data_IF_257708767227
#
_entry.id   IF_257708767227
#
_cell.length_a   1.000
_cell.length_b   1.000
_cell.length_c   1.000
_cell.angle_alpha   90.00
_cell.angle_beta   90.00
_cell.angle_gamma   90.00
#
_symmetry.space_group_name_H-M   'P 1'
#
loop_
_entity.id
_entity.type
_entity.pdbx_description
1 polymer ?
#
# COMPACT_ATOMS: atom_id res chain seq x y z
N UNK A 1 -24.34 0.61 -2.47
CA UNK A 1 -24.16 -0.34 -4.05
C UNK A 1 -25.43 -0.86 -4.68
N UNK A 2 -25.62 -1.26 -5.31
CA UNK A 2 -26.58 -1.90 -6.30
C UNK A 2 -26.67 -3.64 -5.41
N UNK A 3 -27.62 -4.49 -5.51
CA UNK A 3 -27.60 -5.80 -5.28
C UNK A 3 -26.98 -6.63 -6.10
N UNK A 4 -27.10 -6.03 -7.51
CA UNK A 4 -25.91 -7.18 -8.61
C UNK A 4 -24.54 -6.76 -8.76
N UNK A 5 -24.44 -5.71 -7.69
CA UNK A 5 -22.87 -5.29 -7.76
C UNK A 5 -22.17 -6.09 -6.68
N UNK A 6 -23.04 -5.77 -5.43
CA UNK A 6 -23.06 -6.81 -4.35
C UNK A 6 -22.22 -8.26 -4.69
N UNK A 7 -23.64 -8.59 -5.14
CA UNK A 7 -23.33 -10.08 -5.36
C UNK A 7 -22.35 -10.85 -6.47
N UNK A 8 -21.89 -9.42 -7.88
CA UNK A 8 -20.65 -9.98 -8.39
C UNK A 8 -18.99 -10.00 -7.51
N UNK A 9 -19.07 -9.20 -6.39
CA UNK A 9 -18.34 -8.76 -5.63
C UNK A 9 -17.98 -10.14 -4.91
N UNK A 10 -18.78 -10.52 -4.48
CA UNK A 10 -18.87 -12.24 -3.78
C UNK A 10 -19.01 -13.15 -4.79
N UNK A 11 -19.43 -13.69 -6.05
CA UNK A 11 -18.58 -14.34 -6.73
C UNK A 11 -17.06 -14.08 -7.08
N UNK A 12 -16.41 -12.59 -7.21
CA UNK A 12 -15.05 -12.91 -7.42
C UNK A 12 -14.33 -13.51 -6.33
N UNK A 13 -14.99 -13.72 -5.06
CA UNK A 13 -14.09 -14.22 -4.19
C UNK A 13 -14.37 -15.60 -3.93
N UNK A 14 -15.48 -16.38 -4.55
CA UNK A 14 -16.12 -17.75 -4.95
C UNK A 14 -15.30 -18.28 -6.03
N UNK A 15 -14.06 -17.79 -6.57
CA UNK A 15 -13.09 -18.03 -7.04
C UNK A 15 -11.55 -18.43 -6.52
N UNK A 16 -11.42 -19.90 -6.15
CA UNK A 16 -10.77 -20.73 -5.17
C UNK A 16 -9.12 -19.74 -5.67
N UNK A 17 -8.90 -19.65 -6.85
CA UNK A 17 -7.63 -19.22 -7.08
C UNK A 17 -7.25 -17.40 -6.28
N UNK A 18 -8.54 -16.85 -6.48
CA UNK A 18 -8.43 -15.16 -5.95
C UNK A 18 -8.34 -15.49 -4.61
N UNK A 19 -9.03 -16.09 -3.55
CA UNK A 19 -8.92 -16.79 -2.34
C UNK A 19 -7.31 -17.00 -2.51
N UNK A 20 -7.00 -17.71 -2.50
CA UNK A 20 -5.46 -18.42 -2.76
C UNK A 20 -4.27 -17.23 -2.54
N UNK A 21 -4.21 -16.35 -3.86
CA UNK A 21 -3.24 -15.20 -4.00
C UNK A 21 -3.88 -14.51 -2.90
N UNK A 22 -4.84 -14.01 -2.22
CA UNK A 22 -5.03 -13.02 -1.28
C UNK A 22 -4.65 -13.84 0.18
N UNK A 23 -4.73 -14.78 0.34
CA UNK A 23 -3.99 -15.63 1.76
C UNK A 23 -2.83 -15.79 1.73
N UNK A 24 -1.99 -15.81 0.15
CA UNK A 24 -0.38 -15.72 -0.23
C UNK A 24 0.04 -14.55 0.42
N UNK A 25 -0.96 -13.24 -0.50
CA UNK A 25 -0.74 -11.84 -0.20
C UNK A 25 -0.26 -11.34 1.72
N UNK A 26 -1.47 -12.29 2.42
CA UNK A 26 -1.29 -12.29 3.85
C UNK A 26 -0.49 -13.06 4.47
N UNK A 27 0.46 -13.25 4.04
CA UNK A 27 2.07 -14.68 4.58
C UNK A 27 1.32 -16.10 4.13
N UNK A 28 0.02 -16.76 3.50
CA UNK A 28 -0.17 -18.17 3.68
C UNK A 28 -0.60 -18.53 4.88
N UNK A 29 0.34 -19.76 4.86
CA UNK A 29 -0.33 -20.59 6.12
C UNK A 29 -0.62 -20.02 7.44
N UNK A 30 0.47 -19.25 7.45
CA UNK A 30 0.73 -18.94 9.25
C UNK A 30 0.47 -17.52 9.28
N UNK A 31 -0.05 -16.98 8.04
CA UNK A 31 -0.58 -15.36 8.71
C UNK A 31 -0.02 -14.40 9.27
N UNK A 32 1.16 -14.09 7.87
CA UNK A 32 1.95 -13.09 9.09
C UNK A 32 1.83 -11.77 9.29
N UNK A 33 0.65 -11.26 8.57
CA UNK A 33 0.41 -9.64 8.61
C UNK A 33 -0.38 -9.74 10.20
N UNK A 34 0.07 -8.51 10.78
CA UNK A 34 -0.46 -8.06 12.41
C UNK A 34 -1.85 -8.60 12.47
N UNK A 35 -2.77 -8.14 11.33
CA UNK A 35 -4.02 -7.95 11.45
C UNK A 35 -4.39 -7.75 10.24
N UNK A 36 -6.09 -8.01 9.60
CA UNK A 36 -6.72 -7.77 8.61
C UNK A 36 -7.24 -6.70 8.79
N UNK A 37 -8.32 -6.24 7.98
CA UNK A 37 -9.26 -4.95 7.92
C UNK A 37 -10.11 -5.21 6.73
N UNK A 38 -11.60 -5.65 7.30
CA UNK A 38 -12.73 -5.82 6.16
C UNK A 38 -13.51 -4.84 6.14
N UNK A 39 -13.48 -3.89 4.79
CA UNK A 39 -14.59 -3.05 4.92
C UNK A 39 -15.76 -3.04 3.59
N UNK A 40 -16.48 -2.50 3.93
CA UNK A 40 -17.58 -2.38 2.37
C UNK A 40 -19.27 -2.87 2.75
N UNK A 41 -19.67 -2.80 2.23
CA UNK A 41 -21.29 -2.68 1.72
C UNK A 41 -22.31 -3.90 3.16
N UNK A 42 -21.87 -5.27 3.08
CA UNK A 42 -22.35 -5.95 3.48
C UNK A 42 -22.24 -5.81 5.25
N UNK A 43 -21.08 -5.04 5.71
CA UNK A 43 -21.08 -4.24 7.33
C UNK A 43 -21.92 -3.04 7.22
N UNK A 44 -22.07 -2.16 6.22
CA UNK A 44 -22.94 -0.83 5.93
C UNK A 44 -24.61 -1.69 5.89
N UNK A 45 -24.94 -2.70 5.67
CA UNK A 45 -26.13 -2.71 5.42
C UNK A 45 -26.65 -3.97 6.68
N UNK A 46 -25.60 -4.29 7.59
CA UNK A 46 -25.39 -4.91 8.76
C UNK A 46 -25.96 -3.74 9.91
N UNK A 47 -25.79 -2.49 9.66
CA UNK A 47 -26.16 -1.69 10.68
C UNK A 47 -24.80 -0.88 11.38
N UNK A 48 -23.57 -1.26 10.98
CA UNK A 48 -22.44 -0.89 11.21
C UNK A 48 -22.19 0.88 11.64
N UNK A 49 -21.95 1.72 12.05
CA UNK A 49 -21.85 3.09 11.83
C UNK A 49 -20.67 3.34 11.01
N UNK A 50 -19.30 2.24 11.50
CA UNK A 50 -18.12 2.61 10.66
C UNK A 50 -18.21 1.17 10.09
N UNK A 51 -18.31 0.94 8.62
CA UNK A 51 -18.35 -0.29 8.13
C UNK A 51 -16.82 -1.04 8.19
N UNK A 52 -16.25 -0.77 8.96
CA UNK A 52 -14.71 -1.31 9.25
C UNK A 52 -15.08 -2.92 10.38
N UNK A 53 -14.35 -3.52 9.76
CA UNK A 53 -14.01 -5.14 10.66
C UNK A 53 -12.35 -5.44 10.77
N UNK A 54 -12.24 -5.36 12.03
CA UNK A 54 -10.74 -5.69 12.44
C UNK A 54 -10.38 -7.27 12.85
N UNK A 55 -9.59 -7.54 12.40
CA UNK A 55 -9.21 -9.39 12.67
C UNK A 55 -7.57 -8.98 13.01
N UNK A 56 -7.13 -9.88 14.09
CA UNK A 56 -5.68 -10.56 14.04
C UNK A 56 -6.00 -12.08 13.83
N UNK A 57 -6.98 -12.73 13.40
CA UNK A 57 -7.18 -14.46 13.61
C UNK A 57 -7.21 -14.66 11.94
N UNK A 58 -6.62 -15.37 11.76
CA UNK A 58 -6.76 -16.39 10.28
C UNK A 58 -7.78 -16.62 9.64
N UNK A 59 -8.62 -17.37 10.27
CA UNK A 59 -9.90 -17.63 10.36
C UNK A 59 -11.21 -16.76 9.81
N UNK A 60 -10.43 -15.82 10.45
CA UNK A 60 -11.66 -14.56 9.93
C UNK A 60 -11.90 -14.15 8.27
N UNK A 61 -10.77 -14.20 8.00
CA UNK A 61 -10.50 -14.19 6.32
C UNK A 61 -11.17 -14.79 5.25
N UNK A 62 -11.65 -15.79 5.87
CA UNK A 62 -12.35 -16.39 4.76
C UNK A 62 -13.49 -16.04 5.14
N UNK A 63 -14.17 -15.26 6.16
CA UNK A 63 -15.44 -14.81 6.49
C UNK A 63 -15.52 -13.48 5.91
N UNK A 64 -14.73 -12.50 6.35
CA UNK A 64 -14.35 -11.84 5.13
C UNK A 64 -15.03 -11.96 3.61
N UNK A 65 -14.03 -12.72 3.13
CA UNK A 65 -13.83 -12.78 1.57
C UNK A 65 -15.73 -13.62 1.22
N UNK A 66 -16.07 -14.12 2.15
CA UNK A 66 -17.88 -15.00 2.08
C UNK A 66 -18.99 -13.62 2.13
N UNK A 67 -18.41 -12.92 2.99
CA UNK A 67 -19.68 -11.21 3.27
C UNK A 67 -19.21 -10.62 1.93
N UNK A 68 -17.79 -10.48 1.17
CA UNK A 68 -17.62 -9.51 0.32
C UNK A 68 -17.36 -8.51 0.27
N UNK A 69 -16.30 -8.51 1.71
CA UNK A 69 -15.75 -7.03 2.29
C UNK A 69 -14.41 -7.14 1.07
N UNK A 70 -14.19 -5.60 0.87
CA UNK A 70 -12.45 -5.36 1.10
C UNK A 70 -11.74 -5.93 1.66
N UNK A 71 -10.77 -7.04 1.72
CA UNK A 71 -9.39 -7.06 2.59
C UNK A 71 -8.45 -6.31 2.52
N UNK A 72 -7.86 -5.99 3.11
CA UNK A 72 -6.57 -4.78 3.42
C UNK A 72 -5.99 -5.66 4.40
N UNK A 73 -4.81 -5.89 4.18
CA UNK A 73 -3.95 -6.60 5.33
C UNK A 73 -2.77 -5.08 5.98
N UNK A 74 -2.31 -5.47 7.23
CA UNK A 74 -1.34 -4.73 7.65
C UNK A 74 -0.09 -4.67 7.09
N UNK A 75 0.30 -3.49 6.74
CA UNK A 75 2.15 -3.21 6.83
C UNK A 75 2.73 -3.93 7.74
N UNK A 76 2.51 -3.58 9.27
CA UNK A 76 3.33 -4.09 9.87
C UNK A 76 2.93 -5.48 9.92
N UNK A 77 3.84 -6.73 9.77
CA UNK A 77 4.03 -8.13 9.29
C UNK A 77 5.16 -8.77 10.36
N UNK A 78 4.81 -9.67 10.84
CA UNK A 78 5.66 -10.77 12.18
C UNK A 78 7.19 -11.48 11.89
N UNK A 79 7.26 -11.54 9.75
CA UNK A 79 8.35 -12.22 9.65
C UNK A 79 8.91 -11.26 8.48
N UNK A 80 8.63 -10.37 8.46
CA UNK A 80 9.69 -9.17 7.32
C UNK A 80 8.94 -7.77 7.51
N UNK A 81 10.08 -6.97 6.85
CA UNK A 81 9.40 -5.45 6.50
C UNK A 81 8.55 -5.67 5.26
N UNK A 82 7.56 -5.25 5.43
CA UNK A 82 6.99 -4.87 3.60
C UNK A 82 7.15 -3.57 3.24
N UNK A 83 7.84 -3.47 2.24
CA UNK A 83 7.93 -1.84 1.68
C UNK A 83 6.26 -1.72 0.08
N UNK A 84 5.85 -0.80 0.78
CA UNK A 84 4.44 -0.70 -0.04
C UNK A 84 4.89 1.03 -0.38
N UNK A 85 5.39 1.14 -1.97
CA UNK A 85 5.86 2.42 -3.14
C UNK A 85 4.85 2.61 -3.47
N UNK A 86 3.55 3.50 -2.84
CA UNK A 86 2.28 3.87 -3.72
C UNK A 86 2.59 4.98 -4.38
N UNK A 87 2.00 5.03 -6.00
CA UNK A 87 2.62 5.76 -6.74
C UNK A 87 1.05 6.44 -7.56
N UNK A 88 0.42 7.25 -7.61
CA UNK A 88 -0.74 7.68 -7.61
C UNK A 88 -0.48 9.36 -8.78
N UNK A 89 -1.55 8.84 -9.36
CA UNK A 89 -2.11 10.25 -10.23
C UNK A 89 -3.00 11.01 -9.21
N UNK A 90 -2.89 12.57 -9.18
CA UNK A 90 -3.43 13.24 -8.61
C UNK A 90 -3.86 14.08 -9.36
N UNK A 91 -5.10 15.28 -9.26
CA UNK A 91 -5.31 16.31 -9.87
C UNK A 91 -6.19 17.31 -9.08
N UNK A 92 -5.98 18.84 -8.81
CA UNK A 92 -6.17 19.32 -7.73
C UNK A 92 -7.11 20.45 -7.96
N UNK A 93 -7.46 20.20 -9.55
CA UNK A 93 -8.68 20.79 -9.77
C UNK A 93 -9.68 20.00 -9.87
N UNK A 94 -9.55 19.03 -10.52
CA UNK A 94 -10.56 17.84 -10.89
C UNK A 94 -10.29 16.24 -10.23
N UNK A 95 -10.58 16.01 -9.45
CA UNK A 95 -10.41 14.68 -8.75
C UNK A 95 -11.25 13.50 -9.41
N UNK A 96 -11.95 14.01 -9.72
CA UNK A 96 -12.82 12.94 -10.22
C UNK A 96 -12.88 12.49 -11.78
N UNK A 97 -12.24 13.45 -12.61
CA UNK A 97 -11.71 13.31 -13.92
C UNK A 97 -11.00 11.99 -14.20
N UNK A 98 -10.44 11.28 -13.41
CA UNK A 98 -9.94 10.05 -13.49
C UNK A 98 -10.67 8.68 -13.68
N UNK A 99 -11.41 9.22 -12.62
CA UNK A 99 -12.85 7.90 -12.34
C UNK A 99 -13.68 8.09 -14.12
N UNK A 100 -13.83 8.80 -15.26
CA UNK A 100 -14.39 9.02 -16.28
C UNK A 100 -13.64 8.36 -17.18
N UNK A 101 -12.27 8.56 -17.37
CA UNK A 101 -11.65 8.18 -18.05
C UNK A 101 -10.45 7.19 -17.74
N UNK A 102 -10.88 6.34 -17.40
CA UNK A 102 -9.47 5.40 -16.40
C UNK A 102 -8.25 5.25 -16.99
N UNK A 103 -8.62 4.50 -18.82
CA UNK A 103 -7.52 4.22 -19.69
C UNK A 103 -6.72 5.74 -19.85
N UNK A 104 -7.60 6.90 -20.05
CA UNK A 104 -6.50 7.73 -20.53
C UNK A 104 -5.49 8.02 -19.81
N UNK A 105 -5.89 8.52 -18.25
CA UNK A 105 -4.73 8.28 -17.23
C UNK A 105 -3.90 7.02 -16.97
N UNK A 106 -4.26 6.19 -17.08
CA UNK A 106 -3.75 4.97 -17.00
C UNK A 106 -2.35 5.19 -18.14
N UNK A 107 -2.43 5.50 -19.16
CA UNK A 107 -1.49 6.28 -20.69
C UNK A 107 -0.86 7.23 -19.96
N UNK A 108 -1.36 8.44 -19.17
CA UNK A 108 -0.39 9.63 -18.83
C UNK A 108 0.68 9.01 -17.19
N UNK A 109 0.62 7.95 -16.86
CA UNK A 109 0.73 7.42 -15.63
C UNK A 109 2.24 6.31 -16.48
N UNK A 110 1.59 5.91 -17.41
CA UNK A 110 2.94 4.41 -18.25
C UNK A 110 4.41 4.77 -18.17
N UNK A 111 4.50 6.41 -18.85
CA UNK A 111 6.16 6.88 -18.70
C UNK A 111 6.84 6.87 -16.99
N UNK A 112 5.69 7.24 -16.05
CA UNK A 112 6.05 7.03 -14.65
C UNK A 112 6.57 5.39 -14.48
N UNK A 113 5.65 4.55 -14.63
CA UNK A 113 5.11 3.51 -14.32
C UNK A 113 6.55 2.15 -14.61
N UNK A 114 7.38 2.49 -16.41
CA UNK A 114 8.41 1.97 -16.70
C UNK A 114 8.82 2.19 -16.47
N UNK A 115 9.64 4.04 -15.88
CA UNK A 115 10.86 4.11 -15.08
C UNK A 115 11.07 3.70 -14.19
N UNK A 116 10.02 3.04 -13.31
CA UNK A 116 9.93 2.80 -11.90
C UNK A 116 10.47 1.21 -12.33
N UNK A 117 9.76 0.82 -12.85
CA UNK A 117 10.12 -0.99 -13.12
C UNK A 117 11.27 -1.20 -13.77
N UNK A 118 12.08 -0.07 -14.90
CA UNK A 118 13.17 -0.46 -15.57
C UNK A 118 14.18 -0.06 -13.94
N UNK A 119 13.97 1.07 -12.58
CA UNK A 119 14.60 1.22 -11.88
C UNK A 119 15.19 0.36 -10.65
N UNK A 120 13.49 -0.53 -10.88
CA UNK A 120 13.62 -1.68 -9.72
C UNK A 120 14.68 -2.66 -10.24
N UNK A 121 14.50 -3.12 -11.60
CA UNK A 121 14.97 -4.28 -12.45
C UNK A 121 16.42 -3.88 -11.80
N UNK A 122 17.27 -2.34 -12.55
CA UNK A 122 18.75 -2.32 -12.01
C UNK A 122 18.84 -2.86 -11.01
N UNK A 123 18.26 -2.18 -10.13
CA UNK A 123 18.91 -2.49 -8.72
C UNK A 123 18.40 -4.22 -8.24
N UNK A 124 17.82 -5.21 -9.03
CA UNK A 124 17.43 -6.35 -8.86
C UNK A 124 16.74 -6.33 -7.55
N UNK A 125 15.51 -5.25 -7.43
CA UNK A 125 14.38 -5.51 -6.35
C UNK A 125 13.18 -6.25 -6.49
N UNK A 126 13.39 -7.30 -6.20
CA UNK A 126 11.98 -7.77 -6.88
C UNK A 126 10.78 -7.10 -6.17
N UNK A 127 9.81 -7.16 -7.28
CA UNK A 127 8.30 -6.60 -6.19
C UNK A 127 7.03 -7.22 -6.97
N UNK A 128 6.15 -7.03 -6.58
CA UNK A 128 4.88 -7.50 -7.13
C UNK A 128 4.11 -6.11 -7.66
N UNK A 129 3.22 -5.71 -8.13
CA UNK A 129 2.26 -4.81 -8.47
C UNK A 129 0.88 -5.27 -8.20
N UNK A 130 0.63 -3.98 -7.91
CA UNK A 130 -1.50 -3.97 -7.42
C UNK A 130 -1.66 -2.59 -8.48
N UNK A 131 -2.55 -2.66 -8.81
CA UNK A 131 -3.09 -1.47 -9.72
C UNK A 131 -4.43 -0.98 -8.54
N UNK A 132 -4.71 -0.06 -8.33
CA UNK A 132 -5.60 0.81 -7.59
C UNK A 132 -6.22 1.65 -8.45
N UNK A 133 -7.22 2.63 -8.14
CA UNK A 133 -8.08 3.32 -8.94
C UNK A 133 -7.63 4.56 -9.53
N UNK A 134 -6.47 4.83 -8.90
CA UNK A 134 -5.91 6.12 -8.98
C UNK A 134 -3.97 5.58 -9.78
N UNK A 135 -3.91 4.93 -9.65
CA UNK A 135 -2.42 4.11 -9.50
C UNK A 135 -1.68 3.06 -9.11
N UNK A 136 -0.66 2.63 -8.83
CA UNK A 136 0.32 1.50 -8.46
C UNK A 136 0.40 1.14 -7.34
N UNK A 137 0.43 -0.07 -6.24
CA UNK A 137 1.74 0.05 -5.68
C UNK A 137 2.75 -1.05 -6.22
N UNK A 138 3.88 -0.60 -5.72
CA UNK A 138 5.07 -1.33 -5.99
C UNK A 138 5.21 -1.92 -4.66
N UNK A 139 5.28 -3.61 -4.30
CA UNK A 139 5.60 -4.14 -3.21
C UNK A 139 6.39 -5.24 -2.62
N UNK A 140 7.30 -4.80 -2.19
CA UNK A 140 8.55 -5.87 -1.58
C UNK A 140 8.36 -6.55 -1.17
N UNK A 141 8.42 -7.45 -0.30
CA UNK A 141 8.77 -8.48 0.98
C UNK A 141 10.38 -8.62 1.40
N UNK A 142 10.91 -7.70 2.42
CA UNK A 142 12.16 -7.98 2.63
C UNK A 142 12.33 -9.15 4.15
N UNK A 143 12.51 -10.27 3.83
CA UNK A 143 12.45 -11.20 5.21
C UNK A 143 13.53 -10.23 7.02
N UNK A 144 13.01 -10.62 8.23
CA UNK A 144 14.04 -10.15 9.02
C UNK A 144 15.12 -11.16 9.26
N UNK A 145 15.01 -12.65 8.30
CA UNK A 145 16.25 -13.19 8.29
C UNK A 145 17.30 -12.98 7.61
N UNK A 146 16.76 -12.06 6.41
CA UNK A 146 17.88 -11.87 5.67
C UNK A 146 18.99 -11.05 5.42
N UNK A 147 20.16 -11.06 5.08
CA UNK A 147 21.24 -10.09 4.99
C UNK A 147 20.93 -8.44 4.65
N UNK A 148 19.82 -8.38 3.76
CA UNK A 148 19.39 -7.20 3.39
C UNK A 148 18.23 -6.45 4.38
N UNK A 149 17.82 -7.04 5.27
CA UNK A 149 16.72 -6.86 6.42
C UNK A 149 17.81 -6.29 7.65
N UNK A 150 19.21 -6.94 7.71
CA UNK A 150 20.23 -6.34 8.21
C UNK A 150 20.75 -5.27 8.17
N UNK A 151 20.75 -4.94 6.81
CA UNK A 151 21.10 -3.69 6.52
C UNK A 151 20.64 -2.24 6.28
N UNK A 152 19.27 -2.88 6.02
CA UNK A 152 17.80 -1.79 6.64
C UNK A 152 18.02 -1.39 7.99
N UNK A 153 18.19 -2.58 8.71
CA UNK A 153 18.31 -1.96 9.92
C UNK A 153 19.56 -1.18 10.76
N UNK A 154 20.70 -0.94 10.06
CA UNK A 154 21.86 0.45 10.38
C UNK A 154 21.35 0.96 9.76
N UNK A 155 20.99 1.86 8.55
CA UNK A 155 20.00 2.84 8.09
C UNK A 155 18.67 3.58 8.58
N UNK A 156 18.08 2.52 9.17
CA UNK A 156 16.46 2.84 9.92
C UNK A 156 17.06 3.58 10.83
N UNK A 157 16.18 4.92 11.21
CA UNK A 157 16.63 5.88 12.39
C UNK A 157 15.10 6.16 13.23
N UNK A 158 14.04 5.67 13.69
CA UNK A 158 12.62 5.92 13.48
C UNK A 158 13.39 6.92 15.16
N UNK A 159 12.23 8.30 14.81
CA UNK A 159 12.38 8.94 15.82
C UNK A 159 11.67 8.30 17.36
N UNK A 160 12.01 8.96 18.27
CA UNK A 160 12.38 8.52 19.77
C UNK A 160 11.21 8.43 20.44
N UNK A 161 10.39 9.18 20.04
CA UNK A 161 8.61 9.43 20.64
C UNK A 161 7.77 8.58 19.58
N UNK A 162 8.14 8.37 18.34
CA UNK A 162 7.70 6.72 18.17
C UNK A 162 7.85 5.49 18.75
N UNK A 163 9.00 5.21 18.90
CA UNK A 163 9.62 3.94 19.32
C UNK A 163 8.82 4.44 20.96
N UNK A 164 8.66 5.00 21.76
CA UNK A 164 8.20 5.15 23.04
C UNK A 164 6.89 4.33 22.84
N UNK A 165 5.78 5.32 21.76
CA UNK A 165 4.62 4.94 21.50
C UNK A 165 5.09 3.41 21.19
N UNK A 166 5.29 2.91 20.41
CA UNK A 166 5.51 1.29 19.50
C UNK A 166 5.53 0.42 20.57
N UNK A 167 6.40 0.72 22.10
CA UNK A 167 7.05 0.13 22.68
C UNK A 167 5.67 -0.30 24.19
N UNK A 168 4.96 0.26 23.63
CA UNK A 168 3.23 0.58 24.72
C UNK A 168 2.01 -0.69 23.80
N UNK A 169 1.46 -1.51 24.99
CA UNK A 169 0.48 -2.09 24.04
C UNK A 169 -0.65 -1.83 25.23
N UNK A 170 -1.77 -2.24 24.74
CA UNK A 170 -3.09 -1.56 24.49
C UNK A 170 -4.03 -2.66 24.54
N UNK A 171 -5.33 -3.52 25.62
CA UNK A 171 -5.76 -4.62 25.60
C UNK A 171 -6.92 -4.10 24.93
N UNK A 172 -7.24 -2.89 24.85
CA UNK A 172 -8.78 -2.63 24.06
C UNK A 172 -8.47 -1.90 22.38
N UNK A 173 -6.64 -1.84 22.17
CA UNK A 173 -6.66 -1.29 20.91
C UNK A 173 -5.97 -2.35 20.22
N UNK A 174 -6.95 -3.16 19.43
CA UNK A 174 -6.65 -4.36 18.34
C UNK A 174 -5.36 -3.88 17.48
N UNK A 175 -4.76 -3.05 17.29
CA UNK A 175 -3.60 -2.89 16.33
C UNK A 175 -2.49 -2.88 17.38
N UNK A 176 -2.68 -2.79 18.95
CA UNK A 176 -1.15 -3.01 19.96
C UNK A 176 -1.50 -3.56 21.11
N UNK A 177 -2.12 -4.71 20.55
CA UNK A 177 -1.89 -5.88 21.26
C UNK A 177 -0.54 -6.64 21.75
N UNK A 178 0.82 -6.15 20.91
CA UNK A 178 2.08 -6.70 20.99
C UNK A 178 2.74 -5.29 20.66
N UNK A 179 3.85 -5.51 21.55
CA UNK A 179 4.86 -5.00 21.28
C UNK A 179 5.58 -4.63 20.01
N UNK A 180 5.93 -3.37 19.32
CA UNK A 180 6.82 -2.99 17.97
C UNK A 180 7.84 -3.91 18.18
N UNK A 181 8.77 -4.92 17.38
CA UNK A 181 10.24 -4.94 17.69
C UNK A 181 10.75 -3.80 16.99
N UNK A 182 12.01 -4.18 17.88
CA UNK A 182 12.72 -2.38 17.32
C UNK A 182 13.03 -2.79 15.99
N UNK A 183 13.65 -3.99 15.54
CA UNK A 183 14.17 -4.22 14.25
C UNK A 183 13.03 -4.02 13.21
N UNK A 184 11.94 -4.36 13.74
CA UNK A 184 10.93 -3.85 12.22
C UNK A 184 10.48 -2.32 12.26
N UNK A 185 10.79 -1.78 13.69
CA UNK A 185 10.55 0.23 13.19
C UNK A 185 11.66 0.40 12.70
N UNK A 186 13.07 0.06 12.74
CA UNK A 186 14.30 0.45 12.27
C UNK A 186 13.68 0.08 10.71
N UNK A 187 13.90 -1.28 10.50
CA UNK A 187 13.31 -1.51 8.49
C UNK A 187 12.42 -0.82 7.99
N UNK A 188 11.32 -0.42 9.00
CA UNK A 188 10.60 0.49 8.13
C UNK A 188 10.91 1.73 7.93
N UNK A 189 11.60 2.39 9.23
CA UNK A 189 12.20 3.72 8.99
C UNK A 189 13.51 3.41 7.77
N UNK A 190 14.11 2.51 7.32
CA UNK A 190 14.97 2.52 6.47
C UNK A 190 14.21 2.83 4.79
N UNK A 191 12.85 1.64 4.98
CA UNK A 191 12.15 1.94 3.56
C UNK A 191 11.94 3.14 3.49
N UNK A 192 11.23 4.10 4.39
CA UNK A 192 11.03 5.58 4.02
C UNK A 192 11.91 6.15 3.19
N UNK A 193 13.47 5.89 3.40
CA UNK A 193 15.18 6.52 3.32
C UNK A 193 15.45 6.14 1.62
N UNK A 194 14.78 5.08 1.48
CA UNK A 194 14.97 4.48 0.03
C UNK A 194 14.41 4.54 -0.52
N UNK A 195 12.49 4.42 -0.45
CA UNK A 195 11.95 4.92 -1.15
C UNK A 195 11.89 6.62 -1.72
N UNK A 196 12.43 7.33 -0.36
CA UNK A 196 12.79 9.35 -1.05
C UNK A 196 13.90 9.12 -2.35
N UNK A 197 15.27 8.25 -2.20
CA UNK A 197 15.84 8.44 -2.58
C UNK A 197 16.06 7.49 -3.77
N UNK A 198 14.70 6.59 -4.10
CA UNK A 198 14.54 6.21 -5.79
C UNK A 198 13.33 6.84 -6.15
N UNK A 199 12.88 7.52 -5.53
CA UNK A 199 11.82 8.70 -6.03
C UNK A 199 12.55 10.00 -6.65
N UNK A 200 13.33 9.92 -5.98
CA UNK A 200 14.05 11.30 -6.41
C UNK A 200 15.07 10.73 -7.96
N UNK A 201 15.26 9.64 -8.00
CA UNK A 201 15.94 9.08 -9.44
C UNK A 201 14.98 8.60 -10.19
N UNK A 202 13.81 8.48 -10.19
CA UNK A 202 12.61 8.35 -10.55
C UNK A 202 12.08 10.11 -11.44
N UNK A 203 11.91 10.98 -10.93
CA UNK A 203 11.69 12.25 -11.06
C UNK A 203 12.64 12.57 -12.07
N UNK A 204 14.46 12.20 -11.68
CA UNK A 204 15.14 12.57 -12.54
C UNK A 204 14.92 12.37 -14.25
N UNK A 205 14.45 10.72 -14.00
CA UNK A 205 14.61 10.30 -15.23
C UNK A 205 13.58 10.66 -15.96
N UNK A 206 12.56 10.94 -15.42
CA UNK A 206 11.08 11.18 -16.19
C UNK A 206 10.85 12.86 -16.48
N UNK A 207 11.50 13.39 -16.08
CA UNK A 207 11.98 15.36 -16.40
C UNK A 207 11.69 15.73 -17.30
N UNK A 208 11.68 15.00 -18.66
CA UNK A 208 11.71 15.20 -20.10
C UNK A 208 10.98 14.05 -20.84
N UNK A 209 10.84 13.01 -20.77
CA UNK A 209 9.58 12.07 -20.91
C UNK A 209 8.13 12.26 -20.18
N UNK A 210 7.65 12.02 -19.28
CA UNK A 210 6.75 12.56 -18.50
C UNK A 210 5.68 13.46 -18.94
N UNK A 211 4.75 13.20 -19.71
CA UNK A 211 3.77 14.07 -19.39
C UNK A 211 3.11 14.54 -18.44
N UNK A 212 3.41 13.69 -17.26
CA UNK A 212 2.55 14.80 -15.69
C UNK A 212 4.20 15.05 -15.13
N UNK A 213 3.96 16.61 -14.49
CA UNK A 213 5.00 16.91 -13.48
C UNK A 213 5.02 15.30 -12.35
N UNK A 214 6.39 14.83 -11.86
CA UNK A 214 6.46 13.53 -11.07
C UNK A 214 7.24 14.46 -9.88
N UNK A 215 5.99 14.36 -8.27
CA UNK A 215 6.15 14.71 -7.09
C UNK A 215 6.42 13.74 -5.99
N UNK A 216 6.97 14.18 -5.09
CA UNK A 216 7.31 13.27 -3.53
C UNK A 216 5.69 13.82 -2.91
N UNK A 217 4.74 13.39 -3.13
CA UNK A 217 3.30 13.79 -2.17
C UNK A 217 2.68 14.52 -3.89
N UNK A 218 1.38 14.21 -3.37
CA UNK A 218 0.32 15.65 -3.44
C UNK A 218 0.20 16.71 -4.13
N UNK A 219 1.91 17.39 -4.33
CA UNK A 219 2.19 18.89 -4.01
C UNK A 219 1.99 19.68 -4.57
N UNK A 220 2.27 20.87 -4.61
CA UNK A 220 1.46 21.68 -5.78
C UNK A 220 2.20 21.84 -6.68
N UNK A 221 1.90 21.67 -7.71
CA UNK A 221 2.17 21.65 -9.43
C UNK A 221 1.78 22.75 -9.82
N UNK A 222 2.17 22.80 -10.81
CA UNK A 222 1.94 24.26 -11.94
C UNK A 222 0.80 24.01 -13.06
N UNK A 223 -0.02 24.67 -13.38
CA UNK A 223 -1.31 24.75 -14.22
C UNK A 223 -0.80 24.13 -15.51
N UNK A 224 -1.59 22.78 -15.64
CA UNK A 224 -1.68 22.33 -17.10
C UNK A 224 -2.86 22.37 -18.20
N UNK A 225 -2.65 21.87 -19.35
CA UNK A 225 -3.85 21.74 -19.93
C UNK A 225 -5.39 20.75 -19.13
N UNK A 226 -5.09 19.92 -18.13
CA UNK A 226 -6.19 19.22 -17.63
C UNK A 226 -5.96 19.95 -16.12
N UNK A 227 -5.43 21.33 -15.78
CA UNK A 227 -5.76 21.65 -14.28
C UNK A 227 -4.49 21.29 -13.76
N UNK A 228 -4.00 21.34 -12.29
CA UNK A 228 -3.09 20.92 -11.40
C UNK A 228 -2.93 19.22 -11.54
N UNK A 229 -2.54 18.80 -12.26
CA UNK A 229 -2.36 17.41 -12.33
C UNK A 229 -0.94 16.42 -12.07
N UNK A 230 -0.67 16.09 -12.03
CA UNK A 230 1.27 15.16 -11.31
C UNK A 230 0.19 13.87 -11.18
N UNK A 231 1.71 13.36 -10.78
CA UNK A 231 2.11 11.58 -10.50
C UNK A 231 2.83 12.17 -9.13
N UNK A 232 2.26 11.13 -8.10
CA UNK A 232 2.56 11.26 -6.63
C UNK A 232 3.43 10.20 -6.55
N UNK A 233 4.53 10.01 -5.88
CA UNK A 233 4.98 9.03 -5.35
C UNK A 233 5.46 9.50 -4.15
N UNK A 234 4.15 8.44 -3.51
CA UNK A 234 3.47 8.71 -2.33
C UNK A 234 4.62 7.96 -1.01
N UNK A 235 5.32 9.18 -0.29
CA UNK A 235 6.11 8.66 1.21
C UNK A 235 5.44 9.15 2.09
N UNK A 236 4.43 10.05 1.93
CA UNK A 236 4.22 10.11 3.99
C UNK A 236 3.62 9.16 4.43
N UNK A 237 3.18 7.94 4.52
CA UNK A 237 3.56 6.92 5.52
C UNK A 237 4.63 6.56 5.86
N UNK A 238 5.87 7.13 5.75
CA UNK A 238 7.23 7.18 6.30
C UNK A 238 7.37 8.77 6.89
N UNK A 239 6.67 9.44 6.63
CA UNK A 239 6.72 10.88 7.66
C UNK A 239 6.53 10.56 8.68
N UNK A 240 7.21 10.44 9.81
CA UNK A 240 7.21 10.41 11.19
C UNK A 240 7.62 11.69 11.89
#
# INVERSE_FOLDING_TARGET
MSDQQFEAVREYYRNRDVRRRIEEFCGGDKFSCEYIVGFGEFLARNGYRRPLRLSNHQEDLSGMMDQGLDVFRAVWDKKATLAVWDVEYFNLDTWHGLYHNQLLHFKLMEPVYLAIEELLEEYGIPHINDSTSSGYHFISLIPYSSTVHRKLERIGFPEKSLLNKDSQTHREDNKRLRKLPLRAARGYSAIGRLHEFLSHLVIRRTRKSSPLPVTISDAAVGRMARGREGMSLDITQYAD
#
